data_IF_789049944838
#
_entry.id   IF_789049944838
#
_cell.length_a   1.000
_cell.length_b   1.000
_cell.length_c   1.000
_cell.angle_alpha   90.00
_cell.angle_beta   90.00
_cell.angle_gamma   90.00
#
_symmetry.space_group_name_H-M   'P 1'
#
loop_
_entity.id
_entity.type
_entity.pdbx_description
1 polymer ?
#
# COMPACT_ATOMS: atom_id res chain seq x y z
N UNK A 1 -3.23 -0.95 -12.18
CA UNK A 1 -3.26 0.29 -12.22
C UNK A 1 -2.58 0.67 -10.85
N UNK A 2 -1.57 1.49 -11.09
CA UNK A 2 -0.78 2.38 -9.91
C UNK A 2 -1.04 4.10 -10.18
N UNK A 3 -0.93 4.92 -9.35
CA UNK A 3 -1.24 4.56 -8.01
C UNK A 3 -2.34 3.94 -7.47
N UNK A 4 -2.19 3.10 -6.45
CA UNK A 4 -3.55 2.54 -5.81
C UNK A 4 -3.51 3.05 -3.90
N UNK A 5 -5.00 3.26 -3.57
CA UNK A 5 -4.89 3.78 -1.93
C UNK A 5 -5.60 2.82 -0.94
N UNK A 6 -4.86 2.78 0.06
CA UNK A 6 -5.17 1.33 0.92
C UNK A 6 -5.31 2.52 2.55
N UNK A 7 -6.42 2.25 2.75
CA UNK A 7 -7.07 2.59 4.53
C UNK A 7 -6.26 1.00 5.35
N UNK A 8 -5.30 1.58 6.07
CA UNK A 8 -4.43 0.77 6.87
C UNK A 8 -4.83 1.04 8.28
N UNK A 9 -4.79 0.01 9.18
CA UNK A 9 -5.18 0.02 10.52
C UNK A 9 -4.22 0.62 10.73
N UNK A 10 -4.09 1.26 12.25
CA UNK A 10 -3.01 2.24 12.91
C UNK A 10 -2.27 1.44 13.10
N UNK A 11 -2.43 0.09 13.81
CA UNK A 11 -1.33 -0.82 14.88
C UNK A 11 -0.86 -1.36 13.29
N UNK A 12 -1.01 -1.66 11.96
CA UNK A 12 -0.12 -2.04 10.50
C UNK A 12 0.37 -1.42 10.41
N UNK A 13 0.64 0.13 10.45
CA UNK A 13 1.09 0.87 9.43
C UNK A 13 2.69 0.95 9.56
N UNK A 14 3.31 0.32 10.89
CA UNK A 14 4.75 0.51 10.95
C UNK A 14 5.12 -1.30 10.38
N UNK A 15 4.24 -2.27 10.64
CA UNK A 15 4.55 -3.38 9.93
C UNK A 15 4.18 -2.88 8.54
N UNK A 16 3.35 -2.69 8.07
CA UNK A 16 3.21 -2.60 6.36
C UNK A 16 4.30 -1.70 5.62
N UNK A 17 5.09 -0.53 6.31
CA UNK A 17 6.14 -0.09 5.94
C UNK A 17 7.29 -0.57 5.91
N UNK A 18 7.28 -1.77 6.82
CA UNK A 18 8.59 -2.50 7.18
C UNK A 18 9.08 -3.40 5.99
N UNK A 19 7.27 -3.95 5.77
CA UNK A 19 7.46 -5.07 4.44
C UNK A 19 7.92 -4.56 2.96
N UNK A 20 7.39 -2.88 2.79
CA UNK A 20 7.32 -2.42 1.82
C UNK A 20 8.72 -1.69 1.38
N UNK A 21 9.47 -1.54 2.72
CA UNK A 21 11.19 -1.52 2.70
C UNK A 21 11.93 -2.91 2.17
N UNK A 22 11.38 -3.92 2.56
CA UNK A 22 11.89 -5.01 2.10
C UNK A 22 12.00 -5.75 1.12
N UNK A 23 10.99 -4.82 0.06
CA UNK A 23 11.16 -4.95 -1.10
C UNK A 23 11.36 -3.70 -2.07
N UNK A 24 12.60 -3.58 -1.81
CA UNK A 24 13.04 -1.90 -2.55
C UNK A 24 12.90 -2.56 -3.87
N UNK A 25 12.48 -1.45 -4.99
CA UNK A 25 12.49 -1.28 -6.29
C UNK A 25 11.16 -1.64 -6.59
N UNK A 26 10.33 -2.64 -6.01
CA UNK A 26 8.76 -3.08 -6.17
C UNK A 26 7.79 -1.83 -6.28
N UNK A 27 7.71 -1.28 -5.54
CA UNK A 27 7.05 -0.32 -5.07
C UNK A 27 7.35 0.72 -4.28
N UNK A 28 6.87 1.63 -3.89
CA UNK A 28 6.49 2.77 -3.03
C UNK A 28 5.51 3.21 -1.89
N UNK A 29 5.93 3.34 -1.01
CA UNK A 29 4.83 4.04 0.00
C UNK A 29 4.69 5.31 0.27
N UNK A 30 3.58 5.66 0.28
CA UNK A 30 3.72 7.23 0.55
C UNK A 30 1.75 7.31 1.52
N UNK A 31 2.19 7.92 3.03
CA UNK A 31 1.08 8.53 3.35
C UNK A 31 0.30 10.01 2.84
N UNK A 32 -0.99 9.58 2.64
CA UNK A 32 -1.31 10.86 1.91
C UNK A 32 -2.62 11.39 2.84
N UNK A 33 -2.89 10.48 3.66
CA UNK A 33 -4.05 10.91 5.30
C UNK A 33 -3.64 10.27 6.49
N UNK A 34 -2.58 10.91 7.23
CA UNK A 34 -2.12 10.62 8.12
C UNK A 34 -3.62 9.97 9.34
N UNK A 35 -4.33 11.19 9.40
CA UNK A 35 -5.58 11.17 10.01
C UNK A 35 -6.44 10.14 9.95
N UNK A 36 -7.37 9.46 8.76
CA UNK A 36 -7.34 8.20 8.04
C UNK A 36 -6.56 7.10 7.86
N UNK A 37 -5.37 6.95 8.08
CA UNK A 37 -4.53 6.17 7.90
C UNK A 37 -4.80 5.44 6.03
N UNK A 38 -4.84 6.59 5.12
CA UNK A 38 -4.73 6.24 4.00
C UNK A 38 -3.18 6.43 3.48
N UNK A 39 -2.83 5.24 2.61
CA UNK A 39 -1.77 4.62 2.26
C UNK A 39 -1.57 5.12 0.50
N UNK A 40 -0.55 5.89 -0.33
CA UNK A 40 -0.56 5.55 -1.38
C UNK A 40 0.50 4.85 -1.88
N UNK A 41 0.06 3.80 -2.67
CA UNK A 41 1.13 2.70 -3.19
C UNK A 41 1.22 2.96 -4.64
N UNK A 42 2.87 3.29 -4.89
CA UNK A 42 2.99 3.50 -6.35
C UNK A 42 4.31 2.21 -7.08
N UNK A 43 4.04 2.36 -8.33
CA UNK A 43 4.93 1.09 -9.02
C UNK A 43 6.10 1.71 -10.05
N UNK A 44 6.79 1.44 -10.45
CA UNK A 44 7.67 1.60 -11.61
C UNK A 44 6.65 1.14 -12.91
N UNK A 45 6.99 1.41 -14.20
CA UNK A 45 6.85 1.12 -15.21
C UNK A 45 6.89 -0.35 -15.22
N UNK A 46 6.12 -1.45 -15.88
CA UNK A 46 6.46 -2.65 -16.17
C UNK A 46 5.40 -3.61 -15.40
N UNK A 47 5.46 -4.95 -15.61
CA UNK A 47 4.97 -6.29 -15.21
C UNK A 47 4.59 -5.66 -13.47
N UNK A 48 3.29 -6.07 -13.14
CA UNK A 48 3.25 -5.50 -11.94
C UNK A 48 2.45 -7.20 -10.78
N UNK A 49 2.70 -8.18 -11.59
CA UNK A 49 2.39 -9.68 -10.97
C UNK A 49 2.95 -9.42 -9.31
N UNK A 50 4.27 -9.55 -9.60
CA UNK A 50 5.09 -9.19 -7.91
C UNK A 50 3.93 -8.17 -7.50
N UNK A 51 3.99 -7.50 -7.49
CA UNK A 51 3.40 -6.35 -6.78
C UNK A 51 1.87 -6.41 -6.31
N UNK A 52 1.26 -7.18 -7.32
CA UNK A 52 -0.46 -7.16 -7.17
C UNK A 52 -0.36 -9.10 -5.86
N UNK A 53 0.65 -9.62 -5.96
CA UNK A 53 0.61 -10.97 -5.02
C UNK A 53 1.28 -10.29 -3.74
N UNK A 54 1.89 -9.33 -3.66
CA UNK A 54 2.62 -8.64 -2.48
C UNK A 54 1.31 -8.16 -1.79
N UNK A 55 0.48 -7.10 -2.59
CA UNK A 55 -0.54 -6.30 -2.18
C UNK A 55 -1.89 -7.60 -1.36
N UNK A 56 -2.07 -8.44 -2.28
CA UNK A 56 -2.92 -9.29 -1.66
C UNK A 56 -2.57 -9.78 -0.40
N UNK A 57 -1.15 -10.50 -0.33
CA UNK A 57 -0.63 -10.87 1.38
C UNK A 57 -0.75 -9.84 1.94
N UNK A 58 -0.70 -8.34 1.75
CA UNK A 58 -0.42 -6.88 2.79
C UNK A 58 -2.03 -7.26 2.97
N UNK A 59 -2.69 -7.03 2.13
CA UNK A 59 -4.30 -6.98 2.67
C UNK A 59 -4.64 -8.17 3.87
N UNK A 60 -4.28 -9.03 3.28
CA UNK A 60 -4.90 -10.60 4.00
C UNK A 60 -3.70 -10.18 6.00
N UNK A 61 -2.97 -10.27 5.70
CA UNK A 61 -2.15 -9.44 6.92
C UNK A 61 -2.15 -8.75 8.33
N UNK A 62 -2.55 -7.60 7.02
CA UNK A 62 -3.03 -6.49 7.83
C UNK A 62 -4.35 -5.87 8.30
N UNK A 63 -5.41 -6.01 7.23
CA UNK A 63 -6.70 -5.75 7.02
C UNK A 63 -6.64 -4.87 6.10
N UNK A 64 -5.71 -4.29 5.44
CA UNK A 64 -5.86 -2.82 4.88
C UNK A 64 -6.71 -3.18 3.69
N UNK A 65 -7.69 -1.82 3.36
CA UNK A 65 -8.73 -2.00 2.91
C UNK A 65 -8.39 -1.00 1.24
N UNK A 66 -8.32 -1.61 0.28
CA UNK A 66 -8.20 -0.52 -1.15
C UNK A 66 -9.45 0.51 -0.96
N UNK A 67 -9.02 2.26 -1.12
CA UNK A 67 -10.01 2.60 -0.92
C UNK A 67 -9.74 3.58 -2.11
N UNK A 68 -11.27 4.65 -2.83
CA UNK A 68 -10.74 5.20 -3.89
C UNK A 68 -10.05 7.23 -3.01
N UNK A 69 -8.66 7.24 -3.62
CA UNK A 69 -8.71 8.34 -3.04
C UNK A 69 -8.22 9.34 -4.16
N UNK A 70 -8.29 10.83 -4.08
CA UNK A 70 -9.53 11.32 -2.88
C UNK A 70 -10.61 10.94 -2.70
N UNK A 71 -11.34 10.74 -1.74
CA UNK A 71 -12.57 10.77 -1.89
C UNK A 71 -13.58 11.65 -2.92
N UNK A 72 -14.67 11.28 -3.78
CA UNK A 72 -15.18 12.43 -4.22
C UNK A 72 -16.60 12.21 -3.74
#
# INVERSE_FOLDING_TARGET
MYPRYFMVPKAAQAYLTFIVESYEGICSLSTVDIAQGIVRISAPPGPTKELDSLIEAMCSETGMEEVQWPAS
#
